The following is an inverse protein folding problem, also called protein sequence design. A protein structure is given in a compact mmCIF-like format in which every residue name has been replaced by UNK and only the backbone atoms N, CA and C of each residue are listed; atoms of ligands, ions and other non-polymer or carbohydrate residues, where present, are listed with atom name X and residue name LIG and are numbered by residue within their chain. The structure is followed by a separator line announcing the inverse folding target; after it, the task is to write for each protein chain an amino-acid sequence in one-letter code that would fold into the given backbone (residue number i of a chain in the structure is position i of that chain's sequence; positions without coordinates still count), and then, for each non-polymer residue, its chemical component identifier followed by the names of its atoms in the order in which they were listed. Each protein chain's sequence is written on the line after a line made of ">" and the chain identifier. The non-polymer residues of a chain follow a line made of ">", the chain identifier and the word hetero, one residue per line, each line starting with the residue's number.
data_IF_760465809686
#
_entry.id   IF_760465809686
#
_cell.length_a   1.000
_cell.length_b   1.000
_cell.length_c   1.000
_cell.angle_alpha   90.00
_cell.angle_beta   90.00
_cell.angle_gamma   90.00
#
_symmetry.space_group_name_H-M   'P 1'
#
loop_
_entity.id
_entity.type
_entity.pdbx_description
1 polymer ?
#
# COMPACT_ATOMS: atom_id res chain seq x y z
N UNK A 1 -9.66 -6.59 6.98
CA UNK A 1 -8.19 -6.20 6.10
C UNK A 1 -8.40 -7.32 5.24
N UNK A 2 -8.62 -6.32 3.58
CA UNK A 2 -7.85 -6.73 2.60
C UNK A 2 -6.90 -6.92 1.94
N UNK A 3 -6.42 -7.74 1.09
CA UNK A 3 -4.80 -7.74 0.59
C UNK A 3 -4.94 -8.49 -0.16
N UNK A 4 -4.13 -8.15 -1.71
CA UNK A 4 -3.90 -8.77 -2.85
C UNK A 4 -2.29 -9.49 -3.12
N UNK A 5 -1.98 -10.56 -2.94
CA UNK A 5 -0.66 -11.01 -2.86
C UNK A 5 -0.31 -10.58 -4.48
N UNK A 6 0.76 -9.80 -4.79
CA UNK A 6 1.44 -9.19 -5.94
C UNK A 6 2.30 -10.38 -6.02
N UNK A 7 1.66 -10.67 -7.32
CA UNK A 7 1.91 -11.47 -8.48
C UNK A 7 2.59 -10.52 -9.79
N UNK A 8 3.61 -11.22 -10.81
CA UNK A 8 4.48 -10.02 -11.58
C UNK A 8 3.16 -9.77 -12.45
N UNK A 9 2.21 -10.07 -12.97
CA UNK A 9 0.92 -10.50 -13.97
C UNK A 9 -0.50 -9.60 -13.41
N UNK A 10 -0.72 -9.67 -12.01
CA UNK A 10 -1.79 -9.22 -11.52
C UNK A 10 -1.76 -7.63 -11.91
N UNK A 11 -2.78 -6.88 -12.39
CA UNK A 11 -3.04 -5.01 -12.32
C UNK A 11 -3.97 -5.24 -10.59
N UNK A 12 -3.29 -4.72 -10.09
CA UNK A 12 -4.54 -4.28 -9.10
C UNK A 12 -4.81 -3.04 -8.39
N UNK A 13 -5.61 -2.32 -8.31
CA UNK A 13 -5.98 -1.10 -7.69
C UNK A 13 -7.46 -1.30 -7.14
N UNK A 14 -7.05 -0.05 -6.10
CA UNK A 14 -8.12 0.26 -5.06
C UNK A 14 -8.98 1.27 -5.23
N UNK A 15 -10.19 0.87 -5.76
CA UNK A 15 -11.29 2.37 -5.66
C UNK A 15 -12.02 2.64 -4.56
N UNK A 16 -12.45 4.07 -4.79
CA UNK A 16 -13.37 4.28 -3.93
C UNK A 16 -14.52 5.08 -4.13
N UNK A 17 -15.60 4.37 -4.38
CA UNK A 17 -16.86 5.11 -4.84
C UNK A 17 -17.26 5.78 -3.91
N UNK A 18 -17.34 5.77 -2.81
CA UNK A 18 -17.77 6.19 -1.43
C UNK A 18 -16.67 6.43 -0.15
N UNK A 19 -16.46 7.55 0.24
CA UNK A 19 -16.15 7.45 1.75
C UNK A 19 -17.11 6.92 2.38
N UNK A 20 -16.27 5.56 2.95
CA UNK A 20 -16.29 4.59 3.71
C UNK A 20 -15.53 4.49 4.44
N UNK A 21 -15.22 3.28 5.55
CA UNK A 21 -14.42 2.50 6.08
C UNK A 21 -14.85 1.54 6.26
N UNK A 22 -16.35 0.66 5.81
CA UNK A 22 -17.30 -0.54 6.22
C UNK A 22 -17.32 -1.48 5.24
N UNK A 23 -16.39 -0.71 3.29
CA UNK A 23 -16.98 -1.30 2.55
C UNK A 23 -15.58 -1.20 2.22
N UNK A 24 -14.72 -2.34 1.09
CA UNK A 24 -13.60 -1.90 0.68
C UNK A 24 -13.49 -2.78 -0.95
N UNK A 25 -13.79 -1.17 -1.75
CA UNK A 25 -13.50 -1.83 -3.22
C UNK A 25 -11.97 -1.98 -3.92
N UNK A 26 -11.81 -3.50 -4.70
CA UNK A 26 -10.38 -3.77 -5.15
C UNK A 26 -10.86 -3.91 -6.31
N UNK A 27 -9.88 -3.65 -7.55
CA UNK A 27 -10.06 -3.61 -9.30
C UNK A 27 -8.66 -4.67 -8.88
N UNK A 28 -8.96 -6.20 -9.55
CA UNK A 28 -7.99 -7.42 -10.24
C UNK A 28 -8.42 -7.73 -11.16
N UNK A 29 -7.46 -7.43 -12.42
CA UNK A 29 -7.74 -7.74 -13.65
C UNK A 29 -8.96 -7.82 -14.76
N UNK A 30 -9.52 -6.74 -13.90
CA UNK A 30 -11.03 -5.99 -14.60
C UNK A 30 -12.05 -6.52 -14.00
N UNK A 31 -11.79 -6.96 -12.75
CA UNK A 31 -13.11 -7.84 -11.70
C UNK A 31 -12.94 -7.11 -10.56
N UNK A 32 -13.98 -6.51 -10.06
CA UNK A 32 -14.40 -5.87 -8.69
C UNK A 32 -14.55 -6.48 -7.60
N UNK A 33 -14.09 -7.01 -6.97
CA UNK A 33 -13.74 -7.30 -5.38
C UNK A 33 -14.43 -6.59 -4.56
N UNK A 34 -15.49 -6.63 -3.86
CA UNK A 34 -15.81 -5.73 -2.43
C UNK A 34 -15.53 -7.02 -0.96
N UNK A 35 -15.08 -5.94 -0.23
CA UNK A 35 -15.25 -6.66 1.05
C UNK A 35 -15.90 -6.02 1.90
N UNK A 36 -17.34 -6.22 2.12
CA UNK A 36 -18.28 -5.72 2.82
C UNK A 36 -18.30 -6.15 4.39
N UNK A 37 -18.17 -5.03 5.48
CA UNK A 37 -18.59 -5.08 6.77
C UNK A 37 -19.73 -4.74 7.07
N UNK A 38 -20.24 -4.52 7.76
CA UNK A 38 -21.41 -4.03 8.99
C UNK A 38 -21.62 -4.62 9.93
N UNK A 39 -21.93 -3.70 11.09
CA UNK A 39 -22.00 -3.91 11.71
C UNK A 39 -23.81 -4.33 12.28
N UNK A 40 -24.28 -4.78 13.23
CA UNK A 40 -25.94 -4.84 13.79
C UNK A 40 -25.95 -3.17 13.75
N UNK A 41 -27.22 -2.88 13.43
CA UNK A 41 -27.72 -1.72 13.98
C UNK A 41 -27.47 -0.38 13.17
N UNK A 42 -26.61 -0.59 12.00
CA UNK A 42 -25.51 0.62 11.38
C UNK A 42 -26.23 0.38 9.93
N UNK A 43 -26.82 1.51 9.76
CA UNK A 43 -27.99 1.71 7.66
C UNK A 43 -26.58 1.95 6.99
N UNK A 44 -25.48 2.52 7.52
CA UNK A 44 -24.70 3.53 6.14
C UNK A 44 -23.62 2.66 5.25
N UNK A 45 -23.43 1.48 5.75
CA UNK A 45 -22.67 0.50 5.06
C UNK A 45 -23.60 -0.11 3.78
N UNK A 46 -25.04 -0.33 4.43
CA UNK A 46 -25.94 -1.33 3.67
C UNK A 46 -26.37 0.10 2.55
N UNK A 47 -26.74 1.18 3.39
CA UNK A 47 -26.95 2.05 2.01
C UNK A 47 -26.32 2.79 1.16
N UNK A 48 -24.87 2.41 1.45
CA UNK A 48 -23.86 2.82 0.56
C UNK A 48 -23.58 1.57 -0.73
N UNK A 49 -23.87 0.68 -0.45
CA UNK A 49 -24.05 -1.11 -0.69
C UNK A 49 -24.90 -1.04 -2.03
N UNK A 50 -26.25 -0.40 -1.71
CA UNK A 50 -27.45 -0.58 -2.07
C UNK A 50 -27.27 0.39 -3.56
N UNK A 51 -26.89 1.27 -3.28
CA UNK A 51 -26.40 3.01 -4.14
C UNK A 51 -25.18 2.53 -5.18
N UNK A 52 -24.79 1.34 -4.86
CA UNK A 52 -23.09 1.22 -5.76
C UNK A 52 -23.64 0.79 -7.28
N UNK A 53 -23.21 1.05 -8.04
CA UNK A 53 -23.11 0.85 -9.20
C UNK A 53 -22.39 -0.62 -9.82
N UNK A 54 -23.35 -1.30 -9.86
CA UNK A 54 -22.72 -2.69 -10.07
C UNK A 54 -21.87 -3.14 -11.21
N UNK A 55 -21.02 -3.21 -11.15
CA UNK A 55 -20.02 -3.54 -13.18
C UNK A 55 -20.04 -5.11 -13.38
N UNK A 56 -19.47 -5.46 -14.64
CA UNK A 56 -20.36 -6.64 -15.43
C UNK A 56 -19.41 -7.97 -14.51
N UNK A 57 -18.43 -7.14 -14.01
CA UNK A 57 -17.19 -9.02 -13.05
C UNK A 57 -17.14 -8.43 -11.97
N UNK A 58 -18.19 -8.92 -10.90
CA UNK A 58 -17.88 -8.37 -9.45
C UNK A 58 -17.95 -9.57 -8.29
N UNK A 59 -17.25 -9.49 -7.43
CA UNK A 59 -17.65 -10.19 -6.44
C UNK A 59 -17.69 -9.11 -4.75
N UNK A 60 -19.03 -9.59 -4.07
CA UNK A 60 -19.22 -8.80 -2.79
C UNK A 60 -19.46 -9.67 -1.95
N UNK A 61 -18.73 -9.90 -1.10
CA UNK A 61 -18.69 -10.73 0.21
C UNK A 61 -18.26 -9.85 0.99
N UNK A 62 -18.47 -10.72 2.32
CA UNK A 62 -17.89 -10.69 4.33
C UNK A 62 -19.60 -10.64 4.92
N UNK A 63 -18.96 -9.59 5.93
CA UNK A 63 -20.17 -10.00 7.14
C UNK A 63 -21.83 -9.31 6.62
N UNK A 64 -22.34 -9.37 6.51
CA UNK A 64 -23.18 -8.77 6.06
C UNK A 64 -24.77 -8.52 7.46
N UNK A 65 -24.60 -9.13 8.06
CA UNK A 65 -25.17 -9.42 9.45
C UNK A 65 -26.52 -9.32 9.42
N UNK A 66 -27.38 -9.82 8.07
CA UNK A 66 -28.23 -10.28 8.06
C UNK A 66 -28.94 -11.59 7.92
N UNK A 67 -30.55 -11.63 7.90
CA UNK A 67 -30.74 -13.14 7.91
C UNK A 67 -31.86 -13.20 6.90
N UNK A 68 -31.94 -13.78 5.55
CA UNK A 68 -33.26 -13.74 4.33
C UNK A 68 -33.27 -15.60 4.29
N UNK A 69 -34.50 -16.03 3.85
CA UNK A 69 -35.00 -17.40 3.82
C UNK A 69 -34.46 -17.90 2.45
N UNK A 70 -33.67 -16.85 1.79
CA UNK A 70 -32.38 -17.48 0.63
C UNK A 70 -31.64 -18.05 0.87
N UNK A 71 -30.42 -17.44 2.25
CA UNK A 71 -29.26 -18.52 2.76
C UNK A 71 -29.55 -18.92 4.50
N UNK A 72 -30.47 -18.69 4.78
CA UNK A 72 -30.92 -19.34 6.29
C UNK A 72 -32.28 -19.35 6.29
N UNK A 73 -32.89 -20.69 6.40
CA UNK A 73 -34.10 -20.92 7.24
C UNK A 73 -34.65 -20.04 8.39
N UNK A 74 -35.99 -19.69 7.94
CA UNK A 74 -36.76 -18.98 9.17
C UNK A 74 -37.22 -17.10 8.87
N UNK A 75 -37.36 -16.37 9.74
CA UNK A 75 -37.48 -15.19 9.37
C UNK A 75 -36.66 -13.95 9.00
N UNK A 76 -36.72 -13.21 7.79
CA UNK A 76 -35.49 -12.37 7.68
C UNK A 76 -35.17 -11.49 8.52
N UNK A 77 -34.59 -10.90 9.01
CA UNK A 77 -34.00 -10.08 9.70
C UNK A 77 -32.66 -9.09 9.15
N UNK A 78 -32.38 -7.69 9.72
CA UNK A 78 -31.91 -6.91 10.00
C UNK A 78 -31.78 -6.34 8.47
N UNK A 79 -32.80 -6.28 7.45
CA UNK A 79 -32.69 -5.71 6.25
C UNK A 79 -32.52 -6.92 5.51
N UNK A 80 -32.32 -8.35 5.38
CA UNK A 80 -32.54 -9.48 4.55
C UNK A 80 -33.31 -8.99 3.76
N UNK A 81 -34.16 -9.06 3.43
CA UNK A 81 -35.11 -8.80 2.07
C UNK A 81 -34.23 -8.03 1.20
N UNK A 82 -34.34 -6.70 1.82
CA UNK A 82 -33.47 -5.27 1.31
C UNK A 82 -32.31 -6.07 0.18
N UNK A 83 -31.42 -6.44 1.07
CA UNK A 83 -30.29 -7.35 0.50
C UNK A 83 -30.96 -8.80 -0.92
N UNK A 84 -31.60 -9.31 -0.88
CA UNK A 84 -31.96 -10.06 -1.63
C UNK A 84 -32.88 -9.25 -2.95
N UNK A 85 -33.31 -8.68 -2.42
CA UNK A 85 -34.24 -7.77 -3.73
C UNK A 85 -32.99 -6.95 -4.26
N UNK A 86 -32.10 -6.13 -3.79
CA UNK A 86 -30.53 -6.21 -4.46
C UNK A 86 -30.14 -6.62 -5.10
N UNK A 87 -30.03 -8.30 -4.65
CA UNK A 87 -28.98 -9.03 -5.73
C UNK A 87 -30.18 -9.48 -6.87
N UNK A 88 -31.44 -9.70 -6.53
CA UNK A 88 -31.93 -9.98 -7.42
C UNK A 88 -31.88 -8.97 -8.77
N UNK A 89 -32.34 -7.36 -8.43
CA UNK A 89 -32.18 -6.62 -9.51
C UNK A 89 -30.65 -6.42 -9.96
N UNK A 90 -29.95 -7.13 -9.78
CA UNK A 90 -28.67 -6.37 -10.07
C UNK A 90 -28.35 -8.25 -10.36
N UNK A 91 -28.77 -9.36 -10.75
CA UNK A 91 -28.21 -10.01 -11.38
C UNK A 91 -27.06 -11.12 -10.17
N UNK A 92 -27.15 -11.20 -9.27
CA UNK A 92 -26.06 -11.55 -8.30
C UNK A 92 -26.64 -12.64 -7.57
N UNK A 93 -25.84 -13.61 -8.49
CA UNK A 93 -25.85 -15.70 -7.73
C UNK A 93 -25.28 -14.93 -6.34
N UNK A 94 -26.43 -15.57 -5.07
CA UNK A 94 -25.46 -16.20 -4.16
C UNK A 94 -24.75 -17.16 -4.12
N UNK A 95 -23.72 -17.62 -3.50
CA UNK A 95 -22.54 -18.56 -3.27
C UNK A 95 -22.81 -19.23 -2.52
N UNK A 96 -23.51 -18.67 -1.23
CA UNK A 96 -23.62 -19.24 -0.11
C UNK A 96 -24.46 -20.87 -0.23
N UNK A 97 -24.49 -22.01 0.01
CA UNK A 97 -25.08 -22.65 0.39
C UNK A 97 -26.41 -22.48 1.53
N UNK A 98 -27.36 -22.74 1.46
CA UNK A 98 -28.94 -22.54 2.26
C UNK A 98 -28.36 -23.42 3.57
N UNK A 99 -28.51 -22.91 5.07
CA UNK A 99 -28.80 -23.16 5.76
C UNK A 99 -27.01 -24.00 6.59
N UNK A 100 -26.16 -23.42 6.05
CA UNK A 100 -24.71 -24.10 6.33
C UNK A 100 -24.01 -22.49 6.98
N UNK A 101 -23.96 -23.01 8.18
CA UNK A 101 -23.44 -21.78 9.29
C UNK A 101 -22.33 -20.95 8.64
N UNK A 102 -22.40 -19.42 8.97
CA UNK A 102 -20.67 -19.13 8.43
C UNK A 102 -20.13 -18.50 9.61
N UNK A 103 -20.55 -18.84 11.20
CA UNK A 103 -20.04 -18.10 11.80
C UNK A 103 -20.26 -19.89 13.31
N UNK A 104 -19.60 -19.06 14.38
CA UNK A 104 -19.81 -20.60 15.17
C UNK A 104 -21.02 -20.81 16.01
N UNK A 105 -21.74 -19.74 15.72
CA UNK A 105 -23.61 -19.51 16.28
C UNK A 105 -24.65 -20.08 15.76
N UNK A 106 -24.20 -20.95 14.62
CA UNK A 106 -25.38 -21.28 13.73
C UNK A 106 -25.96 -20.62 12.71
N UNK A 107 -25.43 -18.94 12.06
CA UNK A 107 -25.87 -18.30 11.39
C UNK A 107 -25.29 -18.28 10.21
N UNK A 108 -25.95 -17.62 9.02
CA UNK A 108 -25.12 -17.70 8.16
C UNK A 108 -25.27 -16.24 7.79
N UNK A 109 -24.19 -15.62 7.83
CA UNK A 109 -24.41 -13.77 7.92
C UNK A 109 -23.06 -13.29 6.78
N UNK A 110 -22.14 -14.08 7.11
CA UNK A 110 -21.29 -14.15 6.10
C UNK A 110 -21.52 -14.38 4.58
N UNK A 111 -21.66 -13.06 3.88
CA UNK A 111 -22.50 -14.02 2.32
C UNK A 111 -20.91 -13.22 1.41
N UNK A 112 -21.48 -14.41 0.34
CA UNK A 112 -21.17 -13.97 -0.74
C UNK A 112 -21.87 -13.80 -1.99
N UNK A 113 -21.80 -13.22 -2.89
CA UNK A 113 -22.80 -12.22 -4.24
C UNK A 113 -21.71 -12.35 -5.33
N UNK A 114 -22.61 -13.02 -6.52
CA UNK A 114 -21.47 -12.36 -7.41
C UNK A 114 -22.36 -12.31 -8.87
N UNK A 115 -21.85 -11.63 -10.35
CA UNK A 115 -22.78 -11.75 -11.35
C UNK A 115 -21.12 -12.84 -12.41
N UNK A 116 -20.25 -12.63 -11.68
CA UNK A 116 -19.21 -13.95 -12.72
C UNK A 116 -20.05 -15.55 -12.89
N UNK A 117 -20.33 -15.60 -14.15
CA UNK A 117 -20.88 -17.37 -14.43
C UNK A 117 -20.03 -18.59 -13.87
N UNK A 118 -20.63 -19.13 -13.41
CA UNK A 118 -20.23 -20.36 -12.31
C UNK A 118 -18.96 -20.83 -12.16
N UNK A 119 -18.49 -18.88 -10.98
CA UNK A 119 -18.42 -18.91 -9.63
C UNK A 119 -18.81 -19.98 -8.94
N UNK A 120 -17.76 -20.75 -7.60
CA UNK A 120 -18.18 -21.65 -6.49
C UNK A 120 -17.18 -20.42 -5.58
N UNK A 121 -18.12 -21.11 -4.45
CA UNK A 121 -17.71 -20.89 -2.93
C UNK A 121 -17.37 -22.08 -1.76
N UNK A 122 -16.34 -21.74 -1.40
CA UNK A 122 -16.37 -23.32 -0.57
C UNK A 122 -15.89 -22.18 1.12
N UNK A 123 -16.81 -22.87 1.98
CA UNK A 123 -16.27 -22.53 3.47
C UNK A 123 -16.07 -23.17 4.03
N UNK A 124 -14.33 -23.54 3.79
CA UNK A 124 -13.42 -23.62 4.84
C UNK A 124 -13.51 -23.21 6.12
N UNK A 125 -14.12 -24.36 7.26
CA UNK A 125 -13.49 -23.78 8.73
C UNK A 125 -12.02 -24.26 8.91
N UNK A 126 -11.38 -23.95 8.96
CA UNK A 126 -9.74 -23.98 9.57
C UNK A 126 -10.26 -24.48 10.90
N UNK A 127 -10.45 -25.55 11.75
CA UNK A 127 -10.20 -26.08 12.85
C UNK A 127 -9.15 -25.10 13.33
N UNK A 128 -9.77 -24.29 14.36
CA UNK A 128 -9.06 -23.56 15.65
C UNK A 128 -7.96 -24.66 16.04
N UNK A 129 -6.90 -24.89 15.55
CA UNK A 129 -5.63 -25.50 16.13
C UNK A 129 -5.39 -25.06 17.57
N UNK A 130 -5.52 -25.46 18.32
CA UNK A 130 -5.55 -25.46 19.80
C UNK A 130 -4.37 -24.24 20.30
N UNK A 131 -4.67 -23.21 21.24
CA UNK A 131 -3.96 -21.74 21.23
C UNK A 131 -2.10 -21.99 21.25
N UNK A 132 -2.12 -23.25 21.82
CA UNK A 132 -1.20 -24.43 22.19
C UNK A 132 -0.11 -24.71 20.58
N UNK A 133 -0.91 -25.27 20.24
CA UNK A 133 -0.23 -25.92 18.52
C UNK A 133 0.09 -25.13 17.54
N UNK A 134 -1.25 -23.52 17.65
CA UNK A 134 -0.63 -22.13 17.01
C UNK A 134 0.87 -21.97 17.46
N UNK A 135 0.95 -21.78 18.72
CA UNK A 135 2.08 -21.27 19.41
C UNK A 135 3.41 -21.83 18.65
N UNK A 136 3.58 -23.38 19.11
CA UNK A 136 4.45 -24.11 18.57
C UNK A 136 4.32 -24.08 16.99
N UNK A 137 3.66 -24.14 16.03
CA UNK A 137 4.18 -23.83 14.68
C UNK A 137 3.99 -22.36 14.69
N UNK A 138 3.91 -21.61 14.95
CA UNK A 138 4.45 -20.12 14.60
C UNK A 138 6.03 -19.60 15.18
N UNK A 139 6.18 -20.76 16.35
CA UNK A 139 8.00 -20.58 16.72
C UNK A 139 8.83 -21.38 15.99
N UNK A 140 8.26 -22.27 15.53
CA UNK A 140 8.95 -23.41 15.06
C UNK A 140 9.46 -22.80 13.22
N UNK A 141 7.87 -22.40 12.25
CA UNK A 141 8.34 -21.44 11.55
C UNK A 141 8.96 -20.31 11.59
N UNK A 142 8.63 -19.41 12.82
CA UNK A 142 9.73 -18.42 12.76
C UNK A 142 11.20 -18.60 12.78
N UNK A 143 11.35 -19.91 13.43
CA UNK A 143 12.97 -20.32 13.83
C UNK A 143 13.33 -20.47 12.44
N UNK A 144 12.46 -21.63 11.67
CA UNK A 144 12.90 -21.65 10.51
C UNK A 144 13.26 -20.70 9.31
N UNK A 145 12.43 -19.60 9.35
CA UNK A 145 12.24 -18.56 8.53
C UNK A 145 13.54 -17.46 9.06
N UNK A 146 14.25 -17.51 10.44
CA UNK A 146 15.03 -16.86 10.92
C UNK A 146 16.43 -17.53 10.87
N UNK A 147 16.42 -18.82 10.86
CA UNK A 147 17.70 -19.86 10.53
C UNK A 147 17.47 -19.64 8.82
N UNK A 148 16.55 -19.62 7.67
CA UNK A 148 16.81 -19.57 6.35
C UNK A 148 17.45 -18.25 6.15
N UNK A 149 16.82 -17.00 6.95
CA UNK A 149 17.46 -15.63 6.75
C UNK A 149 18.55 -15.60 7.20
N UNK A 150 19.07 -15.72 8.28
CA UNK A 150 20.82 -15.86 8.53
C UNK A 150 21.69 -16.88 7.73
N UNK A 151 20.95 -17.82 7.34
CA UNK A 151 21.76 -18.73 5.80
C UNK A 151 21.99 -18.06 4.60
N UNK A 152 20.88 -17.19 4.19
CA UNK A 152 20.66 -16.84 3.00
C UNK A 152 21.20 -15.40 2.73
N UNK A 153 21.03 -14.22 4.09
CA UNK A 153 21.05 -13.02 4.62
C UNK A 153 22.70 -12.76 4.33
N UNK A 154 22.74 -11.42 4.01
CA UNK A 154 24.42 -10.83 4.17
C UNK A 154 24.35 -9.79 5.43
N UNK A 155 24.99 -10.21 6.74
CA UNK A 155 25.18 -9.20 7.32
C UNK A 155 24.97 -7.96 7.43
N UNK A 156 23.56 -7.28 7.72
CA UNK A 156 23.93 -5.73 8.09
C UNK A 156 25.16 -5.07 8.34
N UNK A 157 26.25 -4.38 6.48
CA UNK A 157 26.67 -4.01 7.37
C UNK A 157 26.92 -3.15 8.08
N UNK A 158 27.63 -2.85 9.57
CA UNK A 158 27.42 -1.93 10.19
C UNK A 158 28.41 -0.98 9.88
N UNK A 159 28.40 -0.19 8.71
CA UNK A 159 29.13 0.66 7.75
C UNK A 159 28.71 1.75 7.61
N UNK A 160 27.44 2.34 7.21
CA UNK A 160 26.75 3.79 7.29
C UNK A 160 26.97 4.46 8.39
N UNK A 161 28.16 5.13 8.14
CA UNK A 161 27.98 6.83 9.18
C UNK A 161 26.47 7.36 8.81
N UNK A 162 26.32 7.25 10.25
CA UNK A 162 24.71 8.13 10.75
C UNK A 162 25.07 9.47 9.53
N UNK A 163 23.94 10.01 8.49
CA UNK A 163 23.78 10.60 7.93
C UNK A 163 24.51 12.13 8.53
N UNK A 164 25.20 13.20 8.57
CA UNK A 164 25.83 14.17 9.23
C UNK A 164 25.00 15.12 9.45
N UNK A 165 23.76 15.01 9.11
CA UNK A 165 22.74 16.36 9.68
C UNK A 165 21.65 15.47 10.71
N UNK A 166 22.42 14.02 11.12
CA UNK A 166 20.89 13.42 11.97
C UNK A 166 21.82 13.85 13.20
N UNK A 167 20.90 14.48 14.10
CA UNK A 167 20.50 14.95 15.48
C UNK A 167 20.26 14.26 16.47
N UNK A 168 20.70 14.38 17.87
CA UNK A 168 20.31 13.51 18.96
C UNK A 168 18.72 13.91 18.67
N UNK A 169 18.37 15.25 18.52
CA UNK A 169 16.71 15.31 18.32
C UNK A 169 16.49 14.95 17.69
N UNK A 170 16.44 14.61 16.18
CA UNK A 170 16.05 13.97 15.06
C UNK A 170 16.25 12.20 15.34
N UNK A 171 17.12 11.60 16.60
CA UNK A 171 16.70 10.54 17.10
C UNK A 171 15.56 10.20 17.88
N UNK A 172 15.55 11.21 18.84
CA UNK A 172 14.13 11.80 19.58
C UNK A 172 13.21 11.70 18.99
N UNK A 173 13.21 12.49 18.15
CA UNK A 173 11.98 12.60 17.29
C UNK A 173 11.38 11.28 16.43
N UNK A 174 12.49 10.47 15.86
CA UNK A 174 12.49 9.21 15.61
C UNK A 174 11.83 8.13 16.44
N UNK A 175 12.47 8.39 17.75
CA UNK A 175 11.86 7.50 18.38
C UNK A 175 10.47 7.40 19.03
N UNK A 176 9.71 8.68 19.61
CA UNK A 176 8.39 9.08 19.75
C UNK A 176 7.84 8.42 18.54
N UNK A 177 7.91 8.59 17.15
CA UNK A 177 7.18 8.59 16.00
C UNK A 177 6.93 7.53 16.07
N UNK A 178 8.17 6.39 16.01
CA UNK A 178 7.78 4.64 16.01
C UNK A 178 7.10 4.14 17.59
N UNK A 179 6.98 4.80 18.38
CA UNK A 179 6.59 4.35 19.14
C UNK A 179 4.92 4.96 19.61
N UNK A 180 4.27 5.99 19.28
CA UNK A 180 3.54 6.08 18.37
C UNK A 180 2.51 4.99 17.16
N UNK A 181 3.52 5.05 16.60
CA UNK A 181 3.41 4.20 15.25
C UNK A 181 2.77 2.77 15.78
N UNK A 182 3.57 2.15 16.80
CA UNK A 182 3.34 0.95 16.93
C UNK A 182 2.05 0.88 17.55
N UNK A 183 1.87 1.80 18.76
CA UNK A 183 0.71 1.66 19.57
C UNK A 183 -1.06 1.58 18.54
N UNK A 184 -0.66 1.98 17.35
CA UNK A 184 -1.85 2.47 16.70
C UNK A 184 -2.15 1.75 15.54
N UNK A 185 -3.50 1.21 16.16
CA UNK A 185 -3.39 0.18 14.89
C UNK A 185 -4.65 0.44 14.04
N UNK A 186 -4.64 1.60 13.44
CA UNK A 186 -5.50 2.17 12.43
C UNK A 186 -4.44 3.76 12.06
N UNK A 187 -5.39 3.81 11.28
CA UNK A 187 -5.08 5.77 10.11
C UNK A 187 -5.21 6.32 11.75
N UNK A 188 -4.73 7.10 12.20
CA UNK A 188 -4.83 7.90 13.44
C UNK A 188 -3.82 9.26 13.29
N UNK A 189 -4.95 10.06 13.15
CA UNK A 189 -4.59 12.11 13.12
C UNK A 189 -3.13 12.01 14.42
N UNK A 190 -2.69 11.40 15.67
CA UNK A 190 -1.66 11.14 16.30
C UNK A 190 -0.45 10.73 15.31
N UNK A 191 -0.36 9.61 14.92
CA UNK A 191 0.43 9.08 13.39
C UNK A 191 0.82 9.98 12.46
N UNK A 192 -0.12 10.82 12.04
CA UNK A 192 0.58 12.11 11.22
C UNK A 192 0.76 13.28 11.88
N UNK A 193 0.45 13.68 13.00
CA UNK A 193 0.95 14.64 13.55
C UNK A 193 2.51 14.28 14.18
N UNK A 194 2.71 13.03 14.55
CA UNK A 194 4.00 12.43 14.89
C UNK A 194 4.85 12.62 13.49
N UNK A 195 4.32 12.10 12.99
CA UNK A 195 5.51 11.93 11.73
C UNK A 195 5.94 13.39 11.20
N UNK A 196 4.83 14.24 11.14
CA UNK A 196 4.58 15.75 11.22
C UNK A 196 5.98 16.30 11.52
N UNK A 197 5.76 16.20 12.90
CA UNK A 197 6.90 17.07 13.76
C UNK A 197 8.38 16.03 13.80
N UNK A 198 8.40 14.76 13.39
CA UNK A 198 9.96 14.26 12.70
C UNK A 198 9.89 14.80 11.84
N UNK A 199 9.39 14.68 10.76
CA UNK A 199 9.88 15.76 9.70
C UNK A 199 9.91 16.86 9.66
N UNK A 200 9.61 17.75 10.36
CA UNK A 200 10.15 19.12 11.21
C UNK A 200 11.22 19.16 11.53
N UNK A 201 11.62 18.38 12.00
CA UNK A 201 13.15 18.31 12.89
C UNK A 201 14.02 17.94 11.83
N UNK A 202 13.35 16.72 11.09
CA UNK A 202 14.42 16.07 10.67
C UNK A 202 14.84 17.17 9.32
N UNK A 203 13.52 18.08 9.21
CA UNK A 203 14.26 19.28 7.74
C UNK A 203 14.75 20.56 8.58
N UNK A 204 14.39 21.17 9.92
CA UNK A 204 15.56 22.16 10.53
C UNK A 204 16.76 21.52 10.77
N UNK A 205 17.18 19.86 10.89
CA UNK A 205 18.29 19.55 11.33
C UNK A 205 19.60 19.42 9.74
N UNK A 206 18.97 19.01 8.69
CA UNK A 206 19.72 18.80 7.52
C UNK A 206 19.40 20.55 7.03
N UNK A 207 18.38 21.81 7.62
CA UNK A 207 19.36 23.36 7.00
C UNK A 207 20.03 23.73 7.87
N UNK A 208 20.12 23.04 9.00
CA UNK A 208 21.15 23.80 9.70
C UNK A 208 22.34 23.56 9.22
N UNK A 209 22.93 21.65 9.39
CA UNK A 209 23.69 21.43 8.49
C UNK A 209 24.11 21.76 7.29
N UNK A 210 23.33 22.27 6.44
CA UNK A 210 24.03 22.68 4.74
C UNK A 210 24.36 24.04 5.43
N UNK A 211 23.47 25.18 6.22
CA UNK A 211 23.91 26.34 6.19
C UNK A 211 25.23 26.37 6.79
N UNK A 212 25.73 25.50 8.13
CA UNK A 212 27.06 25.92 8.82
C UNK A 212 27.88 25.12 7.95
N UNK A 213 27.25 23.68 7.20
CA UNK A 213 28.89 23.80 6.00
C UNK A 213 29.08 24.59 4.78
N UNK A 214 27.90 25.02 4.00
CA UNK A 214 28.67 26.69 2.93
C UNK A 214 29.05 27.60 3.79
N UNK A 215 29.06 27.99 5.12
CA UNK A 215 29.31 28.91 5.99
C UNK A 215 30.96 28.96 6.62
N UNK A 216 30.86 27.20 6.21
CA UNK A 216 32.36 26.42 6.98
C UNK A 216 33.26 26.67 5.87
N UNK A 217 32.85 27.17 4.31
CA UNK A 217 33.85 26.81 2.84
C UNK A 217 34.47 27.98 3.23
N UNK A 218 35.60 28.60 3.43
CA UNK A 218 37.04 28.96 3.14
C UNK A 218 37.85 29.37 2.38
N UNK A 219 37.80 28.42 1.40
CA UNK A 219 38.72 27.92 0.16
C UNK A 219 37.98 27.57 -1.14
N UNK A 220 38.40 27.91 -2.17
CA UNK A 220 37.78 27.08 -3.46
C UNK A 220 37.81 25.95 -3.54
N UNK A 221 38.78 24.57 -2.92
CA UNK A 221 39.02 23.46 -2.82
C UNK A 221 37.71 23.00 -2.15
N UNK A 222 36.99 23.83 -1.23
CA UNK A 222 36.32 23.37 -0.07
C UNK A 222 34.76 23.58 -1.27
N UNK A 223 34.88 24.62 -1.85
CA UNK A 223 33.58 24.94 -2.60
C UNK A 223 33.49 23.87 -3.56
N UNK A 224 34.85 23.16 -4.03
CA UNK A 224 34.29 22.26 -5.55
C UNK A 224 33.65 21.15 -5.19
N UNK A 225 34.14 20.47 -3.54
CA UNK A 225 33.65 19.62 -3.03
C UNK A 225 32.00 19.80 -2.81
N UNK A 226 31.65 21.19 -2.56
CA UNK A 226 30.01 21.63 -2.37
C UNK A 226 29.39 21.48 -3.95
N UNK A 227 29.74 21.69 -4.83
CA UNK A 227 29.39 21.30 -6.36
C UNK A 227 29.01 19.98 -6.63
N UNK A 228 29.91 19.33 -6.08
CA UNK A 228 29.50 17.33 -6.42
C UNK A 228 28.10 17.37 -6.02
N UNK A 229 27.08 17.81 -5.19
CA UNK A 229 26.31 17.82 -4.15
C UNK A 229 24.98 18.80 -4.84
N UNK A 230 25.25 19.12 -5.96
CA UNK A 230 24.02 19.90 -6.90
C UNK A 230 24.21 18.80 -7.76
N UNK A 231 22.24 18.97 -7.87
CA UNK A 231 22.08 18.12 -9.04
C UNK A 231 22.43 19.21 -10.11
N UNK A 232 23.07 19.02 -11.48
CA UNK A 232 22.85 19.71 -12.34
C UNK A 232 21.21 19.73 -12.33
N UNK A 233 20.91 21.56 -13.00
CA UNK A 233 19.34 21.64 -13.29
C UNK A 233 19.71 21.59 -14.86
N UNK A 234 19.25 20.88 -15.20
CA UNK A 234 19.48 20.13 -16.34
C UNK A 234 20.61 19.25 -17.68
N UNK A 235 21.15 18.80 -18.32
CA UNK A 235 21.50 17.91 -19.12
C UNK A 235 23.17 18.96 -19.31
N UNK A 236 24.07 18.62 -19.08
CA UNK A 236 25.08 19.15 -19.09
C UNK A 236 25.44 19.85 -20.93
N UNK A 237 25.08 20.31 -21.12
CA UNK A 237 25.35 21.36 -22.67
C UNK A 237 27.14 21.45 -22.40
N UNK A 238 28.06 20.70 -23.17
CA UNK A 238 29.38 21.49 -23.33
C UNK A 238 29.59 22.58 -23.58
N UNK A 239 30.65 23.31 -23.51
CA UNK A 239 30.53 24.69 -24.35
C UNK A 239 30.81 24.57 -25.77
N UNK A 240 30.11 25.54 -26.66
CA UNK A 240 30.17 26.06 -28.03
C UNK A 240 31.92 25.22 -28.67
N UNK A 241 31.89 24.24 -29.57
CA UNK A 241 33.19 24.43 -29.79
C UNK A 241 33.27 25.11 -31.29
N UNK A 242 34.85 25.76 -31.08
CA UNK A 242 35.11 26.56 -32.01
C UNK A 242 36.35 25.12 -32.87
N UNK A 243 35.66 25.92 -34.26
CA UNK A 243 37.20 24.81 -35.37
C UNK A 243 37.46 26.18 -36.38
N UNK A 244 38.40 26.49 -36.74
CA UNK A 244 38.74 27.67 -37.69
C UNK A 244 37.60 28.42 -37.87
N UNK A 245 37.67 29.19 -36.61
CA UNK A 245 36.58 29.78 -36.47
C UNK A 245 35.08 29.97 -36.95
N UNK A 246 34.40 28.90 -37.04
CA UNK A 246 32.85 29.01 -37.18
C UNK A 246 32.79 27.77 -35.32
N UNK A 247 31.81 28.17 -34.69
CA UNK A 247 31.20 27.86 -33.93
C UNK A 247 29.96 26.96 -33.39
N UNK A 248 29.67 26.00 -33.47
CA UNK A 248 29.01 24.66 -33.45
C UNK A 248 28.42 24.65 -32.54
N UNK A 249 27.14 24.55 -31.89
CA UNK A 249 26.62 24.93 -30.30
C UNK A 249 25.89 23.37 -30.21
N UNK A 250 25.26 22.54 -31.36
CA UNK A 250 24.52 21.00 -31.29
C UNK A 250 25.39 20.63 -30.83
N UNK A 251 25.05 18.84 -30.00
CA UNK A 251 25.68 18.42 -30.05
C UNK A 251 26.28 16.99 -31.50
N UNK A 252 25.35 17.03 -32.10
CA UNK A 252 25.58 16.58 -33.71
C UNK A 252 26.48 17.45 -34.29
N UNK A 253 26.44 18.77 -34.33
CA UNK A 253 27.38 19.82 -35.43
C UNK A 253 28.62 19.38 -34.74
N UNK A 254 29.31 18.83 -33.42
CA UNK A 254 30.08 19.07 -32.63
C UNK A 254 30.89 17.72 -33.10
N UNK A 255 30.07 16.20 -33.39
CA UNK A 255 30.10 15.29 -33.15
C UNK A 255 31.30 15.19 -34.90
N UNK A 256 30.42 15.66 -35.32
CA UNK A 256 30.87 15.94 -37.18
C UNK A 256 32.32 16.76 -37.17
N UNK A 257 32.06 17.93 -36.72
CA UNK A 257 33.53 18.58 -36.53
C UNK A 257 34.18 18.07 -36.30
N UNK A 258 34.09 17.40 -35.10
CA UNK A 258 35.39 16.67 -34.59
C UNK A 258 35.80 15.47 -35.29
N UNK A 259 34.87 14.60 -35.82
CA UNK A 259 35.35 13.45 -37.39
C UNK A 259 36.07 14.09 -38.42
N UNK A 260 35.54 15.00 -38.66
CA UNK A 260 36.26 15.61 -40.04
C UNK A 260 37.65 16.31 -39.82
N UNK A 261 37.84 16.82 -38.37
CA UNK A 261 39.01 17.24 -38.02
C UNK A 261 40.31 16.45 -37.71
N UNK A 262 39.64 14.83 -37.09
CA UNK A 262 40.36 13.86 -37.28
C UNK A 262 40.62 12.95 -38.49
N UNK A 263 40.67 13.14 -39.31
CA UNK A 263 40.42 12.85 -40.98
C UNK A 263 41.55 13.48 -42.03
N UNK A 264 41.66 15.02 -41.21
CA UNK A 264 43.20 15.66 -41.70
C UNK A 264 44.28 15.57 -40.87
#
# INVERSE_FOLDING_TARGET
>A
MTYVRRYSRLLADQIRPFETRDILWITVDGMTTVNFYRQNDKSDALNTLLRWPIPERCLVAGDFNARHHTWQTGQATNRGQEIADWASEHELSLLNILDIPTNPHGNTIDLAFTNVPLAEATVSWSRRTPPVELGELASSLASLLTSAAKAAGRPARKGGRSAPWWTEECAAAMAGFRAIRRLSLSFNQNVQVAKRDFHRVARRAKRQYWRNLIDSFTSNSAFLKAVRWLKPLGAFQPPSLQVNNVVYETQMDKANALQQASIE
#
